data_IF_320935168942
#
_entry.id   IF_320935168942
#
_cell.length_a   1.000
_cell.length_b   1.000
_cell.length_c   1.000
_cell.angle_alpha   90.00
_cell.angle_beta   90.00
_cell.angle_gamma   90.00
#
_symmetry.space_group_name_H-M   'P 1'
#
loop_
_entity.id
_entity.type
_entity.pdbx_description
1 polymer ?
#
# COMPACT_ATOMS: atom_id res chain seq x y z
N UNK A 1 2.93 26.26 6.08
CA UNK A 1 2.81 25.11 5.42
C UNK A 1 2.49 24.08 6.08
N UNK A 2 2.98 23.37 7.19
CA UNK A 2 3.11 22.71 7.67
C UNK A 2 1.18 22.27 7.87
N UNK A 3 0.31 23.46 8.51
CA UNK A 3 -0.86 23.02 8.71
C UNK A 3 -2.04 22.92 7.57
N UNK A 4 -1.57 22.77 6.15
CA UNK A 4 -1.97 22.48 4.98
C UNK A 4 -1.71 21.27 4.50
N UNK A 5 -0.31 20.81 4.84
CA UNK A 5 0.08 18.84 4.73
C UNK A 5 -0.72 18.48 5.51
N UNK A 6 -1.18 19.00 6.80
CA UNK A 6 -1.99 17.99 7.88
C UNK A 6 -3.41 18.03 7.15
N UNK A 7 -3.88 19.11 6.95
CA UNK A 7 -5.33 19.42 6.61
C UNK A 7 -5.60 18.29 5.44
N UNK A 8 -4.66 18.49 4.30
CA UNK A 8 -4.69 17.94 2.98
C UNK A 8 -4.99 16.07 3.50
N UNK A 9 -3.72 15.50 4.23
CA UNK A 9 -3.66 14.47 4.80
C UNK A 9 -5.17 13.67 5.52
N UNK A 10 -5.80 14.63 6.00
CA UNK A 10 -7.27 14.22 6.52
C UNK A 10 -8.25 13.98 5.33
N UNK A 11 -8.08 15.01 4.87
CA UNK A 11 -8.98 15.40 3.74
C UNK A 11 -9.23 13.91 2.86
N UNK A 12 -8.14 13.56 2.70
CA UNK A 12 -7.74 12.18 1.72
C UNK A 12 -7.74 10.97 2.61
N UNK A 13 -7.80 10.72 3.65
CA UNK A 13 -7.53 9.35 4.71
C UNK A 13 -8.39 8.52 3.88
N UNK A 14 -9.45 9.32 3.78
CA UNK A 14 -11.21 8.42 3.72
C UNK A 14 -10.88 8.05 2.21
N UNK A 15 -9.80 8.20 0.76
CA UNK A 15 -9.52 7.75 -0.10
C UNK A 15 -8.37 6.80 -0.10
N UNK A 16 -7.68 7.01 0.55
CA UNK A 16 -6.86 5.95 1.41
C UNK A 16 -7.28 4.37 1.77
N UNK A 17 -8.42 4.38 2.12
CA UNK A 17 -9.33 2.96 2.14
C UNK A 17 -9.47 2.54 1.44
N UNK A 18 -9.56 3.15 -0.12
CA UNK A 18 -9.80 2.52 -1.54
C UNK A 18 -8.80 1.21 -1.69
N UNK A 19 -7.21 1.67 -1.04
CA UNK A 19 -6.28 0.88 -1.79
C UNK A 19 -5.99 -0.35 -0.79
N UNK A 20 -6.44 -0.65 0.30
CA UNK A 20 -6.40 -2.04 1.20
C UNK A 20 -7.25 -3.24 0.30
N UNK A 21 -8.64 -2.64 -0.67
CA UNK A 21 -9.04 -3.71 -0.97
C UNK A 21 -8.35 -4.41 -2.84
N UNK A 22 -7.72 -3.03 -3.24
CA UNK A 22 -7.14 -2.91 -4.25
C UNK A 22 -5.67 -3.76 -4.57
N UNK A 23 -5.28 -3.40 -3.32
CA UNK A 23 -3.86 -4.55 -3.14
C UNK A 23 -4.34 -5.90 -2.50
N UNK A 24 -4.98 -6.12 -1.78
CA UNK A 24 -5.60 -7.94 -1.38
C UNK A 24 -5.94 -8.08 -2.71
N UNK A 25 -6.67 -7.35 -3.92
CA UNK A 25 -7.13 -8.39 -4.85
C UNK A 25 -6.00 -8.55 -6.02
N UNK A 26 -4.98 -7.64 -6.18
CA UNK A 26 -3.91 -7.92 -7.19
C UNK A 26 -3.14 -8.82 -6.38
N UNK A 27 -2.81 -8.88 -4.79
CA UNK A 27 -1.97 -9.59 -4.41
C UNK A 27 -2.38 -11.01 -4.48
N UNK A 28 -3.62 -11.39 -4.36
CA UNK A 28 -4.53 -12.65 -4.39
C UNK A 28 -4.34 -13.34 -6.25
N UNK A 29 -4.73 -12.32 -7.21
CA UNK A 29 -4.55 -12.80 -8.27
C UNK A 29 -3.16 -12.74 -8.81
N UNK A 30 -2.35 -12.54 -8.04
CA UNK A 30 -0.45 -12.71 -8.65
C UNK A 30 -0.02 -14.24 -8.38
N UNK A 31 -0.76 -14.10 -6.52
CA UNK A 31 -0.76 -15.57 -6.05
C UNK A 31 -1.38 -16.67 -6.80
N UNK A 32 -2.26 -16.68 -7.52
CA UNK A 32 -3.45 -17.87 -8.26
C UNK A 32 -2.67 -17.83 -9.70
N UNK A 33 -2.47 -16.79 -10.29
CA UNK A 33 -1.33 -17.19 -11.35
C UNK A 33 -0.41 -17.89 -11.78
N UNK A 34 -0.02 -18.25 -10.32
CA UNK A 34 1.41 -18.94 -10.06
C UNK A 34 1.59 -20.19 -9.59
N UNK A 35 0.69 -20.42 -8.71
CA UNK A 35 0.40 -22.04 -8.09
C UNK A 35 -1.02 -21.92 -8.08
N UNK A 36 -1.65 -23.54 -8.26
CA UNK A 36 -2.81 -24.44 -8.57
C UNK A 36 -3.18 -24.42 -6.92
N UNK A 37 -2.48 -24.53 -5.97
CA UNK A 37 -2.41 -24.73 -4.65
C UNK A 37 -2.72 -23.64 -3.64
N UNK A 38 -4.16 -23.92 -3.25
CA UNK A 38 -4.26 -23.01 -2.02
C UNK A 38 -3.45 -22.11 -0.95
N UNK A 39 -2.49 -22.76 -0.62
CA UNK A 39 -1.72 -22.49 0.51
C UNK A 39 -0.64 -22.06 -0.07
N UNK A 40 -0.27 -22.15 -1.26
CA UNK A 40 0.96 -21.56 -1.92
C UNK A 40 0.66 -20.41 -2.81
N UNK A 41 -1.00 -20.47 -3.20
CA UNK A 41 -1.67 -19.14 -3.75
C UNK A 41 -1.27 -17.93 -2.24
N UNK A 42 -2.07 -18.37 -1.26
CA UNK A 42 -2.34 -17.38 0.36
C UNK A 42 -1.05 -16.90 0.34
N UNK A 43 0.34 -17.94 0.62
CA UNK A 43 1.57 -17.79 1.10
C UNK A 43 1.92 -16.52 0.16
N UNK A 44 2.24 -16.80 -1.92
CA UNK A 44 2.56 -15.74 -2.61
C UNK A 44 1.86 -14.91 -2.25
N UNK A 45 0.32 -14.54 -2.20
CA UNK A 45 -0.81 -13.44 -2.01
C UNK A 45 0.04 -12.50 -0.77
N UNK A 46 0.22 -13.00 0.49
CA UNK A 46 0.81 -12.44 1.59
C UNK A 46 1.93 -11.99 1.80
N UNK A 47 3.21 -12.60 0.74
CA UNK A 47 4.47 -12.04 0.40
C UNK A 47 3.88 -10.99 0.08
N UNK A 48 3.72 -10.66 -1.24
CA UNK A 48 3.16 -9.67 -2.47
C UNK A 48 2.70 -8.16 -1.74
N UNK A 49 1.65 -8.68 -0.82
CA UNK A 49 0.81 -7.93 -0.41
C UNK A 49 2.04 -7.17 1.13
N UNK A 50 2.65 -7.56 1.61
CA UNK A 50 3.53 -7.03 2.41
C UNK A 50 4.63 -6.21 1.33
N UNK A 51 4.88 -6.73 0.51
CA UNK A 51 6.06 -5.68 -0.61
C UNK A 51 5.75 -4.87 -0.92
N UNK A 52 4.04 -4.55 -1.36
CA UNK A 52 3.22 -3.61 -1.76
C UNK A 52 3.31 -2.39 -0.81
N UNK A 53 2.82 -2.99 0.76
CA UNK A 53 2.71 -2.29 1.09
C UNK A 53 3.74 -1.18 2.10
N UNK A 54 4.96 -2.49 2.16
CA UNK A 54 6.10 -1.92 2.28
C UNK A 54 6.89 -0.79 1.32
N UNK A 55 6.53 -0.85 0.04
CA UNK A 55 7.28 0.03 -0.79
C UNK A 55 6.41 1.06 -0.95
N UNK A 56 4.93 0.89 -0.64
CA UNK A 56 4.06 2.28 -0.53
C UNK A 56 4.54 3.33 0.73
N UNK A 57 4.57 2.69 1.77
CA UNK A 57 5.00 3.28 3.09
C UNK A 57 6.67 4.18 3.16
N UNK A 58 7.42 3.07 2.43
CA UNK A 58 8.81 3.94 2.36
C UNK A 58 8.63 4.99 1.69
N UNK A 59 8.13 5.43 0.23
CA UNK A 59 7.49 6.24 -0.40
C UNK A 59 7.04 7.52 0.11
N UNK A 60 6.20 7.00 0.83
CA UNK A 60 5.43 7.89 1.65
C UNK A 60 6.38 8.93 3.13
N UNK A 61 7.07 7.96 3.38
CA UNK A 61 7.91 8.60 4.63
C UNK A 61 9.00 9.29 3.75
N UNK A 62 9.26 9.09 2.24
CA UNK A 62 10.46 9.80 1.68
C UNK A 62 9.41 11.12 1.44
N UNK A 63 8.49 11.01 0.61
CA UNK A 63 7.21 12.60 0.26
C UNK A 63 7.36 12.96 1.97
N UNK A 64 7.28 12.75 3.20
CA UNK A 64 6.55 13.34 3.95
C UNK A 64 8.18 13.69 4.76
N UNK A 65 9.50 13.33 4.40
CA UNK A 65 10.50 13.63 4.94
C UNK A 65 10.71 15.06 3.96
N UNK A 66 10.42 14.69 2.62
CA UNK A 66 10.79 15.67 1.57
C UNK A 66 9.79 16.99 1.98
N UNK A 67 8.95 17.45 2.12
CA UNK A 67 8.33 18.41 2.86
C UNK A 67 8.13 18.88 4.35
N UNK A 68 9.05 18.26 5.01
CA UNK A 68 9.57 18.59 6.19
C UNK A 68 11.20 19.39 5.89
N UNK A 69 11.89 19.39 4.65
CA UNK A 69 12.89 19.73 4.76
C UNK A 69 12.79 20.90 3.82
N UNK A 70 11.36 20.85 2.68
CA UNK A 70 11.10 22.16 2.14
C UNK A 70 10.41 23.36 2.57
#
# INVERSE_FOLDING_TARGET
MIPVATMILFSTIAKIWYSLPLIAVVSLCYGATRHEHLREIAIHAIRTCIWVLGFMALIFLVVVLSGYWI
#
